data_IF_794890186899
#
_entry.id   IF_794890186899
#
_cell.length_a   1.000
_cell.length_b   1.000
_cell.length_c   1.000
_cell.angle_alpha   90.00
_cell.angle_beta   90.00
_cell.angle_gamma   90.00
#
_symmetry.space_group_name_H-M   'P 1'
#
loop_
_entity.id
_entity.type
_entity.pdbx_description
1 polymer ?
#
# COMPACT_ATOMS: atom_id res chain seq x y z
N UNK A 1 5.10 -16.36 6.79
CA UNK A 1 4.17 -17.56 7.18
C UNK A 1 4.94 -18.07 8.18
N UNK A 2 4.43 -18.25 9.50
CA UNK A 2 5.46 -18.70 10.51
C UNK A 2 5.90 -20.09 10.13
N UNK A 3 6.97 -20.94 10.10
CA UNK A 3 7.71 -21.56 10.34
C UNK A 3 8.13 -23.07 11.02
N UNK A 4 7.51 -22.65 12.64
CA UNK A 4 8.30 -23.07 13.55
C UNK A 4 7.18 -24.70 13.78
N UNK A 5 7.48 -25.39 14.78
CA UNK A 5 6.94 -26.45 14.63
C UNK A 5 5.44 -27.07 15.47
N UNK A 6 4.82 -25.81 15.83
CA UNK A 6 3.27 -25.84 15.81
C UNK A 6 2.96 -25.03 14.76
N UNK A 7 3.47 -24.61 13.63
CA UNK A 7 2.83 -24.67 12.30
C UNK A 7 2.38 -25.54 11.34
N UNK A 8 2.71 -26.54 11.61
CA UNK A 8 2.16 -27.77 10.82
C UNK A 8 1.17 -27.63 10.34
N UNK A 9 -0.12 -27.55 10.63
CA UNK A 9 -1.60 -28.04 10.29
C UNK A 9 -1.64 -26.76 9.58
N UNK A 10 -0.92 -25.78 9.29
CA UNK A 10 -1.80 -24.26 9.06
C UNK A 10 -0.93 -24.43 7.65
N UNK A 11 0.56 -24.70 7.57
CA UNK A 11 1.65 -24.92 6.37
C UNK A 11 0.53 -26.03 5.28
N UNK A 12 0.10 -26.99 6.13
CA UNK A 12 -0.76 -28.28 4.98
C UNK A 12 -1.62 -27.66 4.66
N UNK A 13 -2.61 -26.99 5.61
CA UNK A 13 -3.83 -25.94 4.85
C UNK A 13 -3.68 -24.90 4.14
N UNK A 14 -2.39 -24.66 3.95
CA UNK A 14 -1.94 -23.36 2.97
C UNK A 14 -2.29 -23.82 1.64
N UNK A 15 -1.24 -25.12 1.63
CA UNK A 15 -0.74 -26.23 0.56
C UNK A 15 -1.38 -26.68 0.35
N UNK A 16 -2.67 -27.25 0.89
CA UNK A 16 -3.64 -28.47 0.02
C UNK A 16 -4.59 -26.93 -0.27
N UNK A 17 -5.16 -26.15 -0.05
CA UNK A 17 -5.97 -25.21 -0.55
C UNK A 17 -5.47 -24.11 -1.56
N UNK A 18 -4.04 -23.45 -1.75
CA UNK A 18 -3.53 -22.34 -2.48
C UNK A 18 -4.02 -22.83 -3.61
N UNK A 19 -4.68 -23.49 -4.52
CA UNK A 19 -5.36 -23.57 -5.74
C UNK A 19 -6.62 -22.78 -5.87
N UNK A 20 -7.42 -23.38 -5.03
CA UNK A 20 -8.65 -23.08 -4.61
C UNK A 20 -8.69 -21.42 -3.93
N UNK A 21 -7.57 -20.93 -3.55
CA UNK A 21 -7.35 -19.47 -3.29
C UNK A 21 -7.51 -18.80 -4.08
N UNK A 22 -6.69 -19.05 -5.27
CA UNK A 22 -6.09 -18.31 -6.09
C UNK A 22 -7.08 -18.58 -7.82
N UNK A 23 -7.76 -19.58 -7.12
CA UNK A 23 -8.75 -19.97 -8.48
C UNK A 23 -9.86 -18.59 -8.30
N UNK A 24 -10.08 -18.90 -7.21
CA UNK A 24 -11.49 -17.88 -6.51
C UNK A 24 -11.21 -16.83 -6.34
N UNK A 25 -10.35 -15.92 -6.12
CA UNK A 25 -9.64 -14.80 -6.32
C UNK A 25 -9.67 -14.36 -7.44
N UNK A 26 -8.69 -14.68 -8.28
CA UNK A 26 -8.50 -14.87 -10.03
C UNK A 26 -10.15 -14.88 -11.21
N UNK A 27 -11.35 -15.66 -10.28
CA UNK A 27 -12.09 -16.02 -10.88
C UNK A 27 -13.48 -14.88 -10.01
N UNK A 28 -13.60 -14.60 -8.93
CA UNK A 28 -14.60 -13.82 -8.58
C UNK A 28 -13.96 -11.99 -9.40
N UNK A 29 -12.56 -11.51 -8.96
CA UNK A 29 -12.32 -10.52 -9.15
C UNK A 29 -11.53 -10.26 -10.40
N UNK A 30 -11.27 -10.72 -11.29
CA UNK A 30 -11.25 -10.69 -12.95
C UNK A 30 -9.91 -9.69 -12.80
N UNK A 31 -8.87 -9.99 -12.09
CA UNK A 31 -7.84 -9.52 -11.21
C UNK A 31 -6.52 -10.06 -11.61
N UNK A 32 -5.41 -9.80 -11.87
CA UNK A 32 -4.39 -10.49 -12.39
C UNK A 32 -3.47 -10.54 -11.15
N UNK A 33 -3.41 -11.33 -10.49
CA UNK A 33 -2.66 -11.85 -9.11
C UNK A 33 -1.61 -12.57 -9.26
N UNK A 34 -0.57 -11.73 -8.30
CA UNK A 34 1.12 -12.23 -7.77
C UNK A 34 0.59 -12.90 -6.53
N UNK A 35 1.34 -14.29 -6.50
CA UNK A 35 1.82 -14.79 -5.01
C UNK A 35 3.20 -14.77 -4.60
N UNK A 36 3.91 -14.06 -3.44
CA UNK A 36 5.24 -14.01 -2.80
C UNK A 36 4.94 -15.01 -1.25
N UNK A 37 5.75 -15.39 -1.09
CA UNK A 37 6.43 -16.37 0.47
C UNK A 37 7.32 -15.68 0.69
N UNK A 38 7.00 -15.43 2.05
CA UNK A 38 8.49 -14.96 3.38
C UNK A 38 7.77 -16.02 4.03
N UNK A 39 8.58 -17.09 4.26
CA UNK A 39 8.94 -17.73 5.73
C UNK A 39 9.86 -17.32 6.98
N UNK A 40 9.45 -17.64 7.91
CA UNK A 40 10.29 -17.32 8.37
C UNK A 40 10.03 -17.63 10.10
N UNK A 41 11.56 -18.27 10.87
CA UNK A 41 11.76 -18.59 12.18
C UNK A 41 12.24 -18.58 13.14
N UNK A 42 13.01 -18.62 13.60
CA UNK A 42 14.30 -17.36 14.90
C UNK A 42 15.86 -17.43 13.88
N UNK A 43 16.31 -16.75 15.08
CA UNK A 43 17.95 -16.46 15.30
C UNK A 43 18.72 -17.49 15.83
N UNK A 44 19.76 -17.76 15.63
CA UNK A 44 20.44 -18.34 16.07
C UNK A 44 20.91 -17.70 17.78
N UNK A 45 20.95 -18.24 18.73
CA UNK A 45 20.92 -20.03 19.10
C UNK A 45 19.74 -20.74 19.17
N UNK A 46 18.73 -20.10 19.02
CA UNK A 46 17.16 -20.67 18.83
C UNK A 46 16.81 -21.50 17.68
N UNK A 47 17.34 -20.83 16.46
CA UNK A 47 17.05 -21.47 15.87
C UNK A 47 18.30 -21.52 14.67
N UNK A 48 19.17 -22.34 14.28
CA UNK A 48 20.47 -22.74 13.39
C UNK A 48 20.24 -23.14 11.37
N UNK A 49 19.23 -23.24 11.57
CA UNK A 49 18.73 -23.19 9.87
C UNK A 49 18.71 -21.89 8.99
N UNK A 50 17.49 -21.11 9.52
CA UNK A 50 17.70 -20.02 8.82
C UNK A 50 16.51 -19.03 9.24
N UNK A 51 16.26 -17.85 9.31
CA UNK A 51 16.09 -16.75 9.99
C UNK A 51 14.74 -16.27 9.09
N UNK A 52 14.77 -16.15 7.54
CA UNK A 52 14.01 -15.67 6.71
C UNK A 52 14.72 -16.34 5.45
N UNK A 53 13.45 -16.73 4.74
CA UNK A 53 13.19 -17.31 3.02
C UNK A 53 12.31 -16.53 2.55
N UNK A 54 12.79 -16.31 1.42
CA UNK A 54 12.16 -15.16 0.33
C UNK A 54 11.69 -15.75 -0.74
N UNK A 55 10.52 -15.88 -1.10
CA UNK A 55 10.22 -16.36 -2.68
C UNK A 55 9.64 -14.86 -2.65
N UNK A 56 9.77 -14.19 -4.55
CA UNK A 56 9.50 -13.22 -4.80
C UNK A 56 7.95 -13.43 -5.42
N UNK A 57 7.43 -12.71 -6.08
CA UNK A 57 6.41 -12.49 -6.69
C UNK A 57 6.11 -13.54 -7.96
N UNK A 58 5.33 -14.62 -7.80
CA UNK A 58 4.98 -15.31 -9.26
C UNK A 58 3.63 -15.27 -9.68
N UNK A 59 3.65 -15.79 -10.91
CA UNK A 59 1.94 -15.91 -11.20
C UNK A 59 1.37 -16.94 -11.63
N UNK A 60 2.49 -18.04 -11.02
CA UNK A 60 2.34 -19.30 -11.32
C UNK A 60 2.29 -19.89 -10.03
N UNK A 61 0.91 -20.57 -9.65
CA UNK A 61 0.29 -21.29 -8.71
C UNK A 61 0.74 -22.40 -8.21
N UNK A 62 1.50 -23.20 -9.22
CA UNK A 62 2.27 -24.16 -9.51
C UNK A 62 3.33 -24.13 -8.54
N UNK A 63 4.04 -23.10 -8.68
CA UNK A 63 5.41 -23.07 -8.03
C UNK A 63 5.33 -21.78 -6.51
N UNK A 64 3.99 -21.53 -6.35
CA UNK A 64 3.81 -21.35 -4.90
C UNK A 64 3.65 -22.31 -4.35
N UNK A 65 2.64 -23.18 -4.70
CA UNK A 65 2.43 -24.89 -4.32
C UNK A 65 3.90 -25.54 -3.75
N UNK A 66 4.38 -24.79 -4.88
CA UNK A 66 6.24 -25.69 -4.36
C UNK A 66 7.07 -24.92 -3.84
N UNK A 67 6.93 -24.25 -3.34
CA UNK A 67 6.89 -23.24 -1.95
C UNK A 67 6.68 -23.93 -0.71
N UNK A 68 5.63 -23.64 -0.59
CA UNK A 68 4.38 -23.99 0.49
C UNK A 68 4.75 -25.60 0.96
N UNK A 69 4.87 -26.71 -0.17
CA UNK A 69 5.38 -27.78 -0.03
C UNK A 69 7.16 -28.15 0.54
N UNK A 70 7.82 -26.94 0.47
CA UNK A 70 9.26 -27.16 0.75
C UNK A 70 9.09 -26.78 2.66
N UNK A 71 7.75 -25.73 3.28
CA UNK A 71 7.60 -25.68 4.53
C UNK A 71 7.31 -26.40 5.17
N UNK A 72 8.23 -26.62 6.10
CA UNK A 72 8.45 -27.57 7.34
C UNK A 72 8.45 -26.80 9.08
N UNK A 73 7.61 -27.38 9.18
CA UNK A 73 7.46 -26.65 10.68
C UNK A 73 8.52 -27.45 11.50
N UNK A 74 9.07 -26.63 12.07
CA UNK A 74 10.67 -27.32 12.68
C UNK A 74 11.23 -25.80 13.61
N UNK A 75 11.78 -26.13 14.57
CA UNK A 75 12.74 -24.56 15.56
C UNK A 75 11.79 -24.43 16.60
N UNK A 76 11.87 -23.17 16.50
CA UNK A 76 11.72 -21.84 17.59
C UNK A 76 12.00 -22.07 18.88
N UNK A 77 12.55 -22.58 19.60
CA UNK A 77 13.17 -22.59 20.37
C UNK A 77 13.09 -22.09 21.65
N UNK A 78 12.48 -20.80 21.97
CA UNK A 78 12.18 -19.85 22.58
C UNK A 78 10.68 -19.68 22.00
N UNK A 79 9.47 -18.76 22.92
CA UNK A 79 8.37 -18.26 22.65
C UNK A 79 7.79 -17.45 21.27
N UNK A 80 8.80 -16.17 21.40
CA UNK A 80 8.99 -15.30 20.18
C UNK A 80 10.11 -15.96 19.42
N UNK A 81 9.30 -15.14 17.77
CA UNK A 81 10.16 -15.53 16.72
C UNK A 81 10.53 -14.53 15.66
N UNK A 82 11.10 -14.45 14.49
CA UNK A 82 11.92 -13.65 14.07
C UNK A 82 10.67 -12.73 13.07
N UNK A 83 9.46 -12.65 13.09
CA UNK A 83 8.59 -11.37 13.25
C UNK A 83 8.88 -10.34 12.30
N UNK A 84 9.67 -9.80 13.14
CA UNK A 84 9.96 -8.46 12.44
C UNK A 84 11.56 -8.45 10.97
N UNK A 85 12.36 -9.46 11.08
CA UNK A 85 12.79 -9.90 9.88
C UNK A 85 11.92 -10.35 8.97
N UNK A 86 10.74 -11.09 9.03
CA UNK A 86 9.83 -11.25 7.92
C UNK A 86 9.35 -10.47 7.57
N UNK A 87 8.67 -9.15 8.19
CA UNK A 87 8.37 -8.22 7.75
C UNK A 87 8.89 -6.81 7.18
N UNK A 88 10.66 -6.62 7.86
CA UNK A 88 11.65 -6.38 6.88
C UNK A 88 12.02 -6.53 5.33
N UNK A 89 11.28 -8.31 5.28
CA UNK A 89 11.87 -8.63 3.78
C UNK A 89 10.59 -8.59 2.70
N UNK A 90 9.31 -8.54 3.55
CA UNK A 90 8.18 -8.26 2.58
C UNK A 90 7.99 -7.04 2.15
N UNK A 91 8.81 -5.87 2.82
CA UNK A 91 9.11 -4.61 1.92
C UNK A 91 10.17 -4.54 0.69
N UNK A 92 10.63 -5.53 0.94
CA UNK A 92 12.30 -5.99 -0.41
C UNK A 92 11.54 -6.62 -1.27
N UNK A 93 10.43 -7.02 -1.24
CA UNK A 93 9.40 -7.59 -2.88
C UNK A 93 8.94 -6.56 -3.50
N UNK A 94 9.32 -7.20 -5.15
CA UNK A 94 8.77 -6.82 -6.11
C UNK A 94 7.44 -6.34 -6.79
N UNK A 95 7.10 -5.61 -5.34
CA UNK A 95 5.44 -4.92 -5.26
C UNK A 95 5.46 -4.14 -6.66
N UNK A 96 3.92 -4.53 -7.21
CA UNK A 96 3.30 -3.82 -8.33
C UNK A 96 2.77 -2.21 -7.88
N UNK A 97 3.52 -0.86 -8.44
CA UNK A 97 3.07 0.24 -8.04
C UNK A 97 1.55 0.45 -7.80
N UNK A 98 0.93 -0.08 -9.18
CA UNK A 98 -0.78 0.16 -9.14
C UNK A 98 -1.82 -1.24 -8.77
N UNK A 99 -1.48 -2.11 -7.92
CA UNK A 99 -1.84 -3.11 -7.18
C UNK A 99 -2.45 -2.54 -6.19
N UNK A 100 -3.26 -3.69 -5.56
CA UNK A 100 -3.60 -3.61 -4.18
C UNK A 100 -2.75 -4.96 -3.31
N UNK A 101 -2.22 -4.18 -2.46
CA UNK A 101 -1.03 -4.83 -1.76
C UNK A 101 -1.90 -5.30 -0.83
N UNK A 102 -1.36 -6.37 -0.60
CA UNK A 102 -2.37 -7.54 0.65
C UNK A 102 -1.13 -8.13 1.36
N UNK A 103 -0.44 -8.03 2.72
CA UNK A 103 0.51 -9.23 2.99
C UNK A 103 -0.56 -9.34 4.34
N UNK A 104 -0.61 -11.17 4.41
CA UNK A 104 -1.20 -11.99 5.26
C UNK A 104 -0.17 -12.80 5.85
N UNK A 105 0.36 -11.82 7.32
CA UNK A 105 1.04 -12.65 8.43
C UNK A 105 0.32 -13.78 9.06
N UNK A 106 0.70 -15.01 9.19
CA UNK A 106 -0.04 -16.07 10.02
C UNK A 106 0.88 -16.20 10.70
N UNK A 107 0.60 -16.39 12.61
CA UNK A 107 1.70 -16.35 13.22
C UNK A 107 0.70 -17.08 14.76
N UNK A 108 1.94 -17.71 15.32
CA UNK A 108 1.58 -18.15 17.21
C UNK A 108 1.98 -17.71 18.15
N UNK A 109 3.23 -16.85 17.20
CA UNK A 109 3.95 -16.40 18.39
C UNK A 109 3.69 -14.96 18.19
N UNK A 110 4.64 -13.99 19.41
CA UNK A 110 4.86 -12.67 18.90
C UNK A 110 6.24 -12.14 18.56
N UNK A 111 6.84 -11.04 18.11
CA UNK A 111 7.85 -10.68 17.82
C UNK A 111 9.29 -10.59 19.42
N UNK A 112 10.21 -11.06 19.15
CA UNK A 112 11.17 -10.61 19.82
C UNK A 112 11.26 -8.75 20.39
N UNK A 113 11.30 -8.67 21.49
CA UNK A 113 11.40 -7.69 22.45
C UNK A 113 9.98 -6.68 23.17
N UNK A 114 8.60 -7.85 22.75
CA UNK A 114 7.60 -7.35 23.10
C UNK A 114 7.17 -7.85 24.37
N UNK A 115 7.37 -9.14 25.06
CA UNK A 115 7.58 -9.54 26.35
C UNK A 115 9.27 -10.49 26.80
N UNK A 116 9.60 -9.62 27.63
CA UNK A 116 11.27 -10.28 28.22
C UNK A 116 10.60 -11.48 29.03
N UNK A 117 9.76 -12.56 28.95
CA UNK A 117 9.34 -13.81 29.92
C UNK A 117 9.62 -14.86 28.95
N UNK A 118 10.59 -15.53 28.98
CA UNK A 118 11.27 -16.67 28.49
C UNK A 118 11.63 -15.95 26.93
N UNK A 119 12.30 -15.04 26.19
CA UNK A 119 12.45 -14.30 25.01
C UNK A 119 14.34 -14.48 25.11
N UNK A 120 14.76 -15.44 24.18
CA UNK A 120 16.11 -15.26 23.83
C UNK A 120 16.53 -14.09 23.45
N UNK A 121 15.97 -13.25 23.23
CA UNK A 121 16.57 -11.87 22.24
C UNK A 121 15.49 -10.74 23.17
N UNK A 122 15.54 -10.54 24.48
CA UNK A 122 14.64 -9.92 24.77
C UNK A 122 14.30 -7.87 24.76
N UNK A 123 15.66 -7.75 24.14
CA UNK A 123 16.22 -6.10 23.56
C UNK A 123 15.20 -6.05 22.18
N UNK A 124 14.48 -7.38 22.03
CA UNK A 124 14.39 -7.16 20.14
C UNK A 124 14.94 -7.93 19.45
N UNK A 125 14.57 -7.65 18.05
CA UNK A 125 15.56 -8.53 16.98
C UNK A 125 16.89 -7.83 17.11
N UNK A 126 17.83 -9.23 17.16
CA UNK A 126 19.44 -9.12 16.75
C UNK A 126 20.15 -8.56 15.95
N UNK A 127 19.40 -7.81 14.50
CA UNK A 127 19.74 -7.20 13.27
C UNK A 127 19.07 -5.72 14.14
N UNK A 128 18.29 -5.55 14.86
CA UNK A 128 17.92 -4.36 14.90
C UNK A 128 16.63 -3.61 14.56
N UNK A 129 16.20 -4.70 13.53
CA UNK A 129 14.80 -4.32 13.31
C UNK A 129 13.57 -4.34 14.22
N UNK A 130 12.55 -3.35 13.85
CA UNK A 130 11.19 -2.74 14.75
C UNK A 130 10.27 -3.05 13.80
N UNK A 131 9.50 -4.00 14.12
CA UNK A 131 8.13 -4.46 13.59
C UNK A 131 6.89 -3.18 13.40
N UNK A 132 7.20 -2.60 14.46
CA UNK A 132 6.53 -1.35 14.50
C UNK A 132 6.49 -0.69 13.08
N UNK A 133 8.16 -0.07 13.02
CA UNK A 133 8.49 1.06 12.36
C UNK A 133 8.21 0.34 10.50
N UNK A 134 8.32 -0.92 10.39
CA UNK A 134 7.79 -1.55 9.35
C UNK A 134 6.80 -1.44 9.03
N UNK A 135 6.22 -1.57 10.07
CA UNK A 135 4.40 -1.73 9.78
C UNK A 135 4.03 -0.57 9.32
N UNK A 136 4.59 1.09 9.81
CA UNK A 136 4.26 2.02 9.18
C UNK A 136 4.89 2.51 8.13
N UNK A 137 6.28 1.66 7.69
CA UNK A 137 6.75 1.79 6.34
C UNK A 137 5.68 1.24 5.32
N UNK A 138 5.23 -0.29 5.64
CA UNK A 138 4.49 -0.84 4.90
C UNK A 138 2.95 0.19 4.67
N UNK A 139 2.51 0.29 5.56
CA UNK A 139 1.10 1.41 5.65
C UNK A 139 1.27 2.61 4.48
N UNK A 140 3.13 3.21 4.54
CA UNK A 140 3.36 3.99 3.58
C UNK A 140 3.26 3.64 2.51
N UNK A 141 4.08 2.40 1.49
CA UNK A 141 4.03 1.93 0.51
C UNK A 141 2.35 1.82 0.35
N UNK A 142 1.37 1.85 0.77
CA UNK A 142 -0.15 1.20 0.41
C UNK A 142 -0.46 -0.16 0.46
N UNK A 143 0.94 -1.21 1.93
CA UNK A 143 0.68 -2.22 1.62
C UNK A 143 -0.40 -2.52 2.98
N UNK A 144 -1.26 -3.22 2.93
CA UNK A 144 -2.10 -3.56 4.01
C UNK A 144 -2.15 -5.26 4.37
N UNK A 145 -2.02 -5.13 5.94
CA UNK A 145 -1.48 -6.63 6.69
C UNK A 145 -2.21 -6.80 7.18
N UNK A 146 -3.09 -7.97 6.86
CA UNK A 146 -4.00 -8.77 7.79
C UNK A 146 -2.64 -9.92 8.86
N UNK A 147 -3.70 -10.08 9.69
CA UNK A 147 -2.85 -10.90 10.93
C UNK A 147 -3.55 -11.49 11.27
N UNK A 148 -3.12 -13.26 11.15
CA UNK A 148 -4.08 -14.54 11.25
C UNK A 148 -3.43 -14.83 12.44
N UNK A 149 -3.87 -14.82 13.09
CA UNK A 149 -3.68 -14.99 14.81
C UNK A 149 -3.93 -16.89 15.34
N UNK A 150 -2.18 -17.56 15.00
CA UNK A 150 -3.48 -18.93 16.21
C UNK A 150 -3.72 -18.65 16.87
N UNK A 151 -4.75 -19.27 17.47
CA UNK A 151 -5.28 -19.63 18.73
C UNK A 151 -5.27 -20.83 19.38
N UNK A 152 -4.89 -21.29 20.85
CA UNK A 152 -5.04 -20.52 22.15
C UNK A 152 -3.33 -19.40 21.98
N UNK A 153 -2.12 -20.21 21.52
CA UNK A 153 -0.88 -19.25 21.84
C UNK A 153 -0.68 -17.99 21.79
N UNK A 154 -1.19 -17.48 20.21
CA UNK A 154 -1.00 -15.96 20.51
C UNK A 154 -2.22 -15.31 21.19
N UNK A 155 -3.01 -15.66 21.81
CA UNK A 155 -4.00 -14.82 22.46
C UNK A 155 -3.53 -13.40 23.33
N UNK A 156 -2.37 -13.71 24.22
CA UNK A 156 -1.52 -12.88 25.04
C UNK A 156 -0.72 -11.50 24.18
N UNK A 157 -1.28 -11.85 23.15
CA UNK A 157 -0.50 -10.83 22.23
C UNK A 157 -1.59 -10.31 21.34
N UNK A 158 -3.20 -10.57 20.91
CA UNK A 158 -3.39 -10.26 20.14
C UNK A 158 -3.82 -8.85 20.03
N UNK A 159 -3.50 -7.80 20.72
CA UNK A 159 -4.19 -6.66 20.97
C UNK A 159 -2.62 -5.75 20.20
N UNK A 160 -1.60 -6.58 20.25
CA UNK A 160 -0.22 -6.52 19.49
C UNK A 160 -0.25 -6.40 18.20
N UNK A 161 -0.99 -7.87 17.73
CA UNK A 161 -1.09 -8.10 16.29
C UNK A 161 -2.49 -7.35 15.39
N UNK A 162 -3.43 -7.20 16.55
CA UNK A 162 -4.22 -5.96 16.27
C UNK A 162 -4.14 -4.64 15.50
N UNK A 163 -3.11 -4.23 16.39
CA UNK A 163 -2.60 -2.68 16.39
C UNK A 163 -1.61 -2.81 15.17
N UNK A 164 -0.81 -3.87 14.72
CA UNK A 164 0.30 -3.69 13.78
C UNK A 164 -1.04 -3.50 12.65
N UNK A 165 -2.13 -4.25 12.48
CA UNK A 165 -2.82 -5.11 11.20
C UNK A 165 -3.81 -3.18 11.36
N UNK A 166 -3.71 -2.20 12.69
CA UNK A 166 -4.81 -1.26 12.63
C UNK A 166 -4.73 -0.47 11.66
N UNK A 167 -2.43 0.01 11.97
CA UNK A 167 -1.73 0.69 11.57
C UNK A 167 -2.07 0.80 9.47
N UNK A 168 -2.03 -0.48 9.03
CA UNK A 168 -1.93 -0.26 7.88
C UNK A 168 -3.22 -0.54 7.43
N UNK A 169 -4.60 -0.46 8.21
CA UNK A 169 -5.62 -0.31 7.90
C UNK A 169 -6.17 -2.11 6.95
N UNK A 170 -5.57 -2.90 7.76
CA UNK A 170 -5.99 -4.40 7.83
C UNK A 170 -6.88 -4.71 8.98
N UNK A 171 -6.94 -6.04 9.29
CA UNK A 171 -7.63 -6.40 10.19
C UNK A 171 -7.08 -7.58 10.93
N UNK A 172 -7.38 -7.68 12.15
CA UNK A 172 -6.52 -9.00 12.71
C UNK A 172 -7.84 -10.28 12.51
N UNK A 173 -7.26 -11.18 12.42
CA UNK A 173 -7.99 -12.52 12.20
C UNK A 173 -7.67 -13.80 13.08
N UNK A 174 -8.66 -14.09 14.13
CA UNK A 174 -8.12 -15.47 15.18
C UNK A 174 -8.47 -16.47 14.23
N UNK A 175 -7.72 -17.43 14.78
CA UNK A 175 -7.81 -19.10 13.66
C UNK A 175 -7.52 -19.87 15.34
N UNK A 176 -8.30 -20.29 15.41
CA UNK A 176 -8.66 -21.41 15.75
C UNK A 176 -8.16 -23.37 15.47
N UNK A 177 -9.20 -22.94 13.87
CA UNK A 177 -8.66 -24.19 12.96
C UNK A 177 -8.25 -23.84 11.61
N UNK A 178 -7.53 -23.96 11.00
CA UNK A 178 -6.59 -24.06 9.99
C UNK A 178 -7.48 -24.49 9.06
N UNK A 179 -8.33 -25.45 9.14
CA UNK A 179 -9.73 -25.45 7.98
C UNK A 179 -10.30 -24.44 7.60
N UNK A 180 -10.25 -23.50 7.81
CA UNK A 180 -10.85 -22.29 7.74
C UNK A 180 -10.03 -21.23 7.03
N UNK A 181 -8.52 -21.40 7.09
CA UNK A 181 -7.54 -20.71 6.13
C UNK A 181 -7.79 -19.93 4.99
N UNK A 182 -8.16 -21.41 4.42
CA UNK A 182 -8.42 -20.91 2.82
C UNK A 182 -9.46 -19.57 2.65
N UNK A 183 -11.00 -19.76 3.20
CA UNK A 183 -11.76 -19.05 3.77
C UNK A 183 -11.47 -17.58 4.18
N UNK A 184 -10.54 -17.60 4.98
CA UNK A 184 -9.74 -15.95 6.13
C UNK A 184 -9.15 -15.12 4.32
N UNK A 185 -8.34 -16.07 3.97
CA UNK A 185 -7.44 -15.50 3.07
C UNK A 185 -8.28 -15.00 1.45
N UNK A 186 -9.32 -15.68 1.01
CA UNK A 186 -10.39 -15.40 0.24
C UNK A 186 -11.02 -14.16 0.49
N UNK A 187 -11.98 -14.59 2.06
CA UNK A 187 -12.86 -13.34 2.37
C UNK A 187 -12.09 -11.83 2.80
N UNK A 188 -10.70 -11.53 3.32
CA UNK A 188 -9.53 -11.06 3.53
C UNK A 188 -9.45 -9.96 2.30
N UNK A 189 -9.02 -11.01 1.45
CA UNK A 189 -8.40 -10.14 -0.11
C UNK A 189 -9.77 -9.94 -1.21
N UNK A 190 -10.65 -10.26 -1.43
CA UNK A 190 -12.04 -9.80 -1.83
C UNK A 190 -12.33 -8.72 -0.69
N UNK A 191 -12.64 -8.56 0.30
CA UNK A 191 -13.31 -7.43 1.08
C UNK A 191 -11.80 -5.95 1.18
N UNK A 192 -10.57 -6.39 0.94
CA UNK A 192 -8.98 -5.51 0.77
C UNK A 192 -9.78 -4.68 -0.87
N UNK A 193 -10.05 -5.84 -1.55
CA UNK A 193 -10.04 -5.56 -3.15
C UNK A 193 -11.53 -4.31 -3.65
N UNK A 194 -12.50 -4.66 -2.67
CA UNK A 194 -13.71 -4.24 -2.40
C UNK A 194 -13.36 -2.67 -2.39
N UNK A 195 -12.73 -2.40 -1.09
CA UNK A 195 -12.23 -1.25 -0.41
C UNK A 195 -11.26 -0.54 -0.96
N UNK A 196 -10.37 -1.06 -1.84
CA UNK A 196 -9.20 0.08 -2.61
C UNK A 196 -10.28 0.23 -3.99
N UNK A 197 -10.90 -0.48 -4.58
CA UNK A 197 -11.76 -0.18 -5.97
C UNK A 197 -12.58 1.20 -5.27
N UNK A 198 -13.72 0.67 -4.09
CA UNK A 198 -14.27 1.89 -3.40
C UNK A 198 -13.28 3.09 -3.50
N UNK A 199 -12.00 3.20 -2.36
CA UNK A 199 -11.52 4.26 -2.36
C UNK A 199 -11.35 5.02 -3.45
N UNK A 200 -10.64 4.31 -4.41
CA UNK A 200 -10.39 4.86 -6.07
C UNK A 200 -11.41 5.19 -6.90
N UNK A 201 -12.80 5.14 -6.82
CA UNK A 201 -13.65 5.85 -6.65
C UNK A 201 -14.49 6.87 -6.33
N UNK A 202 -13.92 6.89 -4.81
CA UNK A 202 -14.65 8.27 -4.13
C UNK A 202 -13.51 9.29 -3.71
N UNK A 203 -12.61 8.90 -3.93
CA UNK A 203 -11.34 9.48 -3.81
C UNK A 203 -11.27 10.69 -3.21
N UNK A 204 -12.20 11.30 -4.19
CA UNK A 204 -11.96 13.49 -4.08
C UNK A 204 -12.95 13.37 -2.18
N UNK A 205 -13.76 12.51 -2.38
CA UNK A 205 -14.91 12.70 -1.62
C UNK A 205 -14.42 12.24 0.01
N UNK A 206 -13.53 11.37 -0.31
CA UNK A 206 -12.99 10.78 0.96
C UNK A 206 -12.09 11.75 1.50
N UNK A 207 -11.47 12.46 0.82
CA UNK A 207 -9.89 13.55 1.05
C UNK A 207 -10.79 14.78 1.63
N UNK A 208 -11.77 15.18 0.47
CA UNK A 208 -13.15 16.10 1.59
C UNK A 208 -13.43 16.10 2.74
N UNK A 209 -14.17 14.74 3.27
CA UNK A 209 -14.54 14.02 4.19
C UNK A 209 -13.98 14.62 5.18
N UNK A 210 -12.49 13.82 4.98
CA UNK A 210 -11.20 14.09 5.95
C UNK A 210 -10.88 15.77 6.45
N UNK A 211 -10.51 17.06 5.46
CA UNK A 211 -10.36 17.66 5.68
C UNK A 211 -11.27 18.29 6.40
N UNK A 212 -12.78 18.11 6.09
CA UNK A 212 -14.19 19.00 7.00
C UNK A 212 -14.09 18.53 8.35
N UNK A 213 -13.79 16.94 8.52
CA UNK A 213 -13.74 16.64 9.74
C UNK A 213 -12.10 16.84 10.58
N UNK A 214 -11.21 16.98 10.04
CA UNK A 214 -9.86 18.55 10.70
C UNK A 214 -10.56 19.29 10.96
N UNK A 215 -10.85 19.98 10.01
CA UNK A 215 -11.54 21.64 10.94
C UNK A 215 -12.51 21.70 11.63
N UNK A 216 -13.34 20.95 11.65
CA UNK A 216 -13.91 20.70 12.89
C UNK A 216 -13.39 19.90 13.80
N UNK A 217 -12.22 19.49 14.08
CA UNK A 217 -11.77 18.78 15.00
C UNK A 217 -12.25 17.32 15.61
N UNK A 218 -12.82 16.95 14.71
CA UNK A 218 -13.39 15.53 15.29
C UNK A 218 -12.33 14.61 15.15
N UNK A 219 -12.84 13.52 16.18
CA UNK A 219 -11.94 12.15 16.30
C UNK A 219 -12.05 11.30 15.03
N UNK A 220 -11.13 9.88 15.45
CA UNK A 220 -11.52 9.01 14.38
C UNK A 220 -12.27 8.38 14.31
N UNK A 221 -13.44 8.10 15.09
CA UNK A 221 -14.65 7.60 15.18
C UNK A 221 -15.39 8.37 14.34
N UNK A 222 -15.55 9.75 14.78
CA UNK A 222 -16.71 10.22 13.69
C UNK A 222 -16.47 10.92 12.74
N UNK A 223 -14.94 11.51 12.42
CA UNK A 223 -14.31 10.83 11.07
C UNK A 223 -14.74 9.99 10.46
N UNK A 224 -14.71 8.83 10.65
CA UNK A 224 -15.02 7.88 10.00
C UNK A 224 -16.46 7.35 9.91
N UNK A 225 -17.57 7.79 10.84
CA UNK A 225 -18.82 7.45 10.61
C UNK A 225 -19.46 8.91 9.86
N UNK A 226 -18.62 10.27 9.72
CA UNK A 226 -18.64 10.99 8.56
C UNK A 226 -18.55 11.02 6.99
N UNK A 227 -17.07 9.75 6.82
CA UNK A 227 -16.87 8.70 5.38
C UNK A 227 -17.96 7.90 5.10
N UNK A 228 -18.13 7.29 6.18
CA UNK A 228 -19.34 6.12 5.88
C UNK A 228 -21.09 6.73 5.39
N UNK A 229 -21.14 7.97 6.09
CA UNK A 229 -22.32 8.65 5.36
C UNK A 229 -22.07 9.35 4.18
N UNK A 230 -20.85 10.12 3.93
CA UNK A 230 -20.70 10.33 2.76
C UNK A 230 -20.60 8.92 1.68
N UNK A 231 -20.60 8.23 1.49
CA UNK A 231 -20.20 7.06 0.71
C UNK A 231 -21.72 6.09 0.76
N UNK A 232 -22.63 6.31 2.00
CA UNK A 232 -23.68 5.67 1.53
C UNK A 232 -24.42 6.80 0.94
N UNK A 233 -24.38 7.95 0.93
CA UNK A 233 -25.28 9.30 -0.06
C UNK A 233 -24.57 8.72 -0.73
N UNK A 234 -23.94 7.72 -1.66
CA UNK A 234 -23.50 8.10 -3.02
C UNK A 234 -24.01 6.36 -3.85
N UNK A 235 -24.77 5.91 -2.55
CA UNK A 235 -24.67 4.32 -2.74
C UNK A 235 -23.83 3.41 -3.13
N UNK A 236 -22.42 3.77 -2.75
CA UNK A 236 -21.72 2.57 -2.31
C UNK A 236 -21.51 1.97 -1.68
N UNK A 237 -21.32 0.80 -2.32
CA UNK A 237 -21.60 -1.04 -1.41
C UNK A 237 -19.77 -1.58 -1.36
N UNK A 238 -19.51 -2.11 -0.48
CA UNK A 238 -18.33 -3.24 -0.25
C UNK A 238 -18.55 -4.21 0.12
N UNK A 239 -18.06 -5.68 -0.50
CA UNK A 239 -17.71 -6.38 0.64
C UNK A 239 -16.85 -6.43 1.62
N UNK A 240 -17.77 -7.34 2.64
CA UNK A 240 -17.67 -7.30 3.91
C UNK A 240 -17.18 -9.27 4.47
N UNK A 241 -15.93 -9.17 5.21
CA UNK A 241 -15.53 -10.87 6.03
C UNK A 241 -16.51 -10.74 7.26
N UNK A 242 -17.11 -11.50 7.48
CA UNK A 242 -17.57 -11.60 9.45
C UNK A 242 -16.23 -11.80 9.86
N UNK A 243 -16.27 -10.71 10.94
CA UNK A 243 -14.96 -11.13 12.00
C UNK A 243 -15.37 -10.74 13.16
N UNK A 244 -16.22 -11.39 13.85
CA UNK A 244 -16.99 -10.67 15.13
C UNK A 244 -16.10 -10.82 16.35
N UNK A 245 -15.09 -12.18 16.04
CA UNK A 245 -13.83 -12.53 17.11
C UNK A 245 -12.48 -11.60 16.74
N UNK A 246 -12.21 -11.08 15.85
CA UNK A 246 -11.57 -10.08 15.38
C UNK A 246 -11.55 -8.52 15.27
N UNK A 247 -12.60 -8.57 15.87
CA UNK A 247 -12.73 -6.67 16.01
C UNK A 247 -11.79 -6.37 16.79
N UNK A 248 -10.77 -5.24 16.28
CA UNK A 248 -9.91 -4.38 17.03
C UNK A 248 -10.51 -3.91 18.27
N UNK A 249 -9.62 -4.07 19.63
CA UNK A 249 -10.11 -3.43 20.97
C UNK A 249 -9.52 -2.22 20.95
N UNK A 250 -10.27 -1.69 22.01
CA UNK A 250 -9.63 -0.08 22.11
C UNK A 250 -8.35 0.47 22.48
N UNK A 251 -7.45 -0.67 23.38
CA UNK A 251 -6.57 -0.95 23.77
C UNK A 251 -5.57 -0.90 22.37
N UNK A 252 -5.60 -1.87 21.82
CA UNK A 252 -5.31 -1.68 20.03
C UNK A 252 -5.47 -0.77 19.22
N UNK A 253 -6.47 -0.09 19.01
CA UNK A 253 -6.61 1.24 18.64
C UNK A 253 -6.58 2.18 19.02
N UNK A 254 -6.43 2.59 20.36
CA UNK A 254 -6.42 4.15 21.02
C UNK A 254 -4.58 3.83 22.12
N UNK A 255 -3.97 3.41 21.84
CA UNK A 255 -2.68 3.08 22.51
C UNK A 255 -1.41 2.55 21.90
N UNK A 256 -1.82 1.40 21.40
CA UNK A 256 -0.59 0.85 20.94
C UNK A 256 -0.47 0.65 19.61
N UNK A 257 -1.56 1.38 18.82
CA UNK A 257 -1.11 1.70 17.21
C UNK A 257 -0.91 3.07 17.01
N UNK A 258 -0.52 3.22 18.52
CA UNK A 258 0.16 5.35 18.22
C UNK A 258 1.60 4.56 18.67
N UNK A 259 2.26 3.42 19.43
CA UNK A 259 3.63 3.25 19.61
C UNK A 259 4.35 3.77 18.06
N UNK A 260 5.25 4.64 17.99
CA UNK A 260 6.41 4.75 17.61
C UNK A 260 6.97 3.74 17.37
N UNK A 261 7.50 3.11 18.30
CA UNK A 261 8.59 1.99 17.71
C UNK A 261 8.38 1.03 18.89
N UNK A 262 8.84 0.28 18.87
CA UNK A 262 9.03 -1.54 20.07
C UNK A 262 9.45 -1.29 21.30
N UNK A 263 10.23 -0.02 21.52
CA UNK A 263 10.47 0.40 22.68
C UNK A 263 9.50 1.20 23.55
N UNK A 264 8.91 1.72 22.97
CA UNK A 264 7.47 2.35 23.21
C UNK A 264 6.23 1.52 23.88
N UNK A 265 6.40 0.41 22.66
CA UNK A 265 5.59 -0.41 23.16
C UNK A 265 5.80 -1.05 23.88
N UNK A 266 6.80 -1.90 24.23
CA UNK A 266 7.18 -2.59 25.50
C UNK A 266 6.86 -1.65 26.54
N UNK A 267 7.07 -0.51 26.99
CA UNK A 267 7.10 0.14 27.96
C UNK A 267 4.71 0.45 28.19
N UNK A 268 4.36 -0.09 27.50
CA UNK A 268 2.90 0.09 27.41
C UNK A 268 2.15 -1.12 27.59
N UNK A 269 2.56 -2.28 27.00
CA UNK A 269 2.31 -3.36 26.93
C UNK A 269 1.65 -4.36 27.87
N UNK A 270 0.63 -4.80 27.97
CA UNK A 270 0.07 -5.47 29.01
C UNK A 270 -0.45 -6.55 28.22
N UNK A 271 -0.04 -7.59 28.74
CA UNK A 271 -0.64 -9.06 28.09
C UNK A 271 -2.08 -9.40 28.51
N UNK A 272 -2.68 -9.65 27.49
CA UNK A 272 -4.31 -9.63 27.65
C UNK A 272 -4.40 -10.77 28.72
N UNK A 273 -4.80 -10.81 29.70
CA UNK A 273 -5.60 -11.68 30.64
C UNK A 273 -6.92 -12.49 29.66
N UNK A 274 -6.85 -14.13 29.71
CA UNK A 274 -7.74 -15.11 29.29
C UNK A 274 -8.94 -14.60 29.78
N UNK A 275 -9.58 -13.00 28.71
CA UNK A 275 -11.00 -12.83 28.84
C UNK A 275 -11.92 -13.78 27.20
N UNK A 276 -12.69 -14.88 28.02
CA UNK A 276 -13.58 -15.39 26.83
C UNK A 276 -12.49 -16.19 26.39
N UNK A 277 -12.42 -17.71 26.07
CA UNK A 277 -12.14 -18.25 24.83
C UNK A 277 -13.10 -18.05 23.71
N UNK A 278 -12.42 -17.59 22.64
CA UNK A 278 -13.18 -17.73 21.32
C UNK A 278 -13.73 -19.27 21.10
N UNK A 279 -14.83 -19.73 21.02
CA UNK A 279 -15.00 -20.76 20.35
C UNK A 279 -15.56 -20.93 18.88
N UNK A 280 -15.35 -22.20 18.54
CA UNK A 280 -15.54 -22.34 17.00
C UNK A 280 -17.33 -21.51 16.67
N UNK A 281 -18.16 -21.80 17.60
CA UNK A 281 -18.98 -20.18 17.27
C UNK A 281 -19.08 -19.63 16.86
N UNK A 282 -18.32 -18.69 17.51
CA UNK A 282 -17.56 -17.02 17.08
C UNK A 282 -16.46 -17.46 15.76
N UNK A 283 -16.21 -18.05 14.75
CA UNK A 283 -15.60 -18.00 13.67
C UNK A 283 -16.37 -18.59 12.62
N UNK A 284 -17.19 -17.10 12.30
CA UNK A 284 -17.50 -17.00 10.81
C UNK A 284 -17.04 -16.14 10.43
N UNK A 285 -16.11 -16.79 9.21
CA UNK A 285 -15.67 -16.11 8.12
C UNK A 285 -16.04 -15.46 6.88
N UNK A 286 -17.95 -16.04 6.73
CA UNK A 286 -18.68 -15.72 5.33
C UNK A 286 -18.26 -14.55 5.37
N UNK A 287 -18.28 -14.18 3.51
CA UNK A 287 -18.54 -12.82 3.23
C UNK A 287 -19.80 -12.55 2.68
N UNK A 288 -20.16 -11.36 3.08
CA UNK A 288 -21.21 -10.71 2.87
C UNK A 288 -21.11 -9.49 1.44
N UNK A 289 -21.58 -9.55 0.20
CA UNK A 289 -21.18 -9.07 -0.65
C UNK A 289 -22.00 -8.19 -1.23
N UNK A 290 -21.60 -6.87 -1.46
CA UNK A 290 -21.92 -5.49 -1.75
C UNK A 290 -23.30 -4.50 -0.40
N UNK A 291 -22.41 -4.72 0.65
CA UNK A 291 -23.04 -4.08 1.90
C UNK A 291 -22.73 -3.17 1.85
N UNK A 292 -23.65 -2.00 2.85
CA UNK A 292 -23.38 -0.51 2.93
C UNK A 292 -21.94 -0.54 3.79
N UNK A 293 -20.76 0.53 3.79
CA UNK A 293 -19.92 0.43 4.46
C UNK A 293 -19.82 0.03 5.98
N UNK A 294 -19.47 -0.52 6.45
CA UNK A 294 -19.95 -0.79 8.08
C UNK A 294 -18.34 0.13 8.75
N UNK A 295 -18.94 0.51 9.90
CA UNK A 295 -18.47 1.65 11.07
C UNK A 295 -16.88 1.08 10.89
N UNK A 296 -16.01 -0.37 11.23
CA UNK A 296 -15.16 -0.95 10.81
C UNK A 296 -14.53 -0.37 9.64
N UNK A 297 -15.04 -0.75 8.38
CA UNK A 297 -14.58 -0.94 7.22
C UNK A 297 -14.29 1.25 6.92
N UNK A 298 -15.06 1.79 7.23
CA UNK A 298 -14.91 3.03 7.56
C UNK A 298 -13.81 3.36 8.08
N UNK A 299 -13.75 2.82 9.15
CA UNK A 299 -12.11 3.13 10.25
C UNK A 299 -10.99 2.90 9.21
N UNK A 300 -11.28 2.12 8.79
CA UNK A 300 -9.96 1.21 7.78
C UNK A 300 -9.76 2.26 6.65
N UNK A 301 -11.16 2.57 5.91
CA UNK A 301 -10.80 3.82 5.01
C UNK A 301 -10.30 4.63 5.60
N UNK A 302 -10.32 5.55 6.58
CA UNK A 302 -9.53 6.65 7.61
C UNK A 302 -7.85 6.50 7.51
N UNK A 303 -7.90 5.02 8.27
CA UNK A 303 -6.16 4.82 7.89
C UNK A 303 -5.95 4.71 6.42
N UNK A 304 -6.20 4.06 5.84
CA UNK A 304 -5.61 3.95 4.35
C UNK A 304 -4.97 5.22 3.98
N UNK A 305 -6.69 6.33 4.04
CA UNK A 305 -6.76 7.67 3.29
C UNK A 305 -5.60 9.15 4.37
N UNK A 306 -5.09 8.09 5.62
CA UNK A 306 -4.12 9.18 6.09
C UNK A 306 -3.13 9.12 5.36
N UNK A 307 -2.49 7.56 5.03
CA UNK A 307 -1.15 7.77 3.88
C UNK A 307 -1.03 8.08 2.55
N UNK A 308 -2.26 7.64 2.25
CA UNK A 308 -2.66 9.06 0.90
C UNK A 308 -2.21 9.91 0.66
N UNK A 309 -3.01 10.74 1.95
CA UNK A 309 -2.44 12.35 1.76
C UNK A 309 -0.92 12.45 1.90
N UNK A 310 -0.50 11.46 2.83
CA UNK A 310 0.93 11.75 3.43
C UNK A 310 1.87 11.47 1.76
N UNK A 311 0.86 10.55 0.88
CA UNK A 311 2.22 10.04 -0.17
C UNK A 311 1.62 11.60 -1.40
N UNK A 312 0.46 11.75 -1.41
CA UNK A 312 -0.16 12.52 -3.02
C UNK A 312 0.68 14.02 -2.21
N UNK A 313 0.65 14.35 -1.11
CA UNK A 313 1.61 15.65 -0.79
C UNK A 313 3.09 15.71 -0.50
N UNK A 314 4.05 14.82 -1.17
CA UNK A 314 5.34 14.67 -1.42
C UNK A 314 5.92 15.81 -2.00
N UNK A 315 5.07 16.12 -3.30
CA UNK A 315 5.55 17.61 -4.04
C UNK A 315 5.26 18.64 -3.30
N UNK A 316 4.00 18.66 -2.77
CA UNK A 316 3.42 19.56 -2.23
C UNK A 316 4.94 20.37 -0.58
N UNK A 317 5.04 19.01 0.02
CA UNK A 317 5.70 19.07 1.45
C UNK A 317 6.86 19.44 0.99
N UNK A 318 8.13 18.93 -0.10
CA UNK A 318 8.88 18.33 -0.38
C UNK A 318 9.73 20.12 -1.47
N UNK A 319 8.67 20.17 -1.93
CA UNK A 319 8.94 21.71 -3.39
C UNK A 319 7.68 22.75 -2.64
N UNK A 320 6.72 22.68 -3.12
CA UNK A 320 5.86 24.06 -2.56
C UNK A 320 5.76 24.81 -1.32
N UNK A 321 5.39 23.86 -0.58
CA UNK A 321 5.45 25.03 1.23
C UNK A 321 6.90 25.35 1.05
N UNK A 322 8.22 24.84 1.00
CA UNK A 322 9.63 25.19 0.83
C UNK A 322 9.46 26.95 -0.21
N UNK A 323 9.02 26.69 -0.86
CA UNK A 323 8.67 27.82 -2.12
C UNK A 323 8.04 28.78 -1.42
N UNK A 324 6.97 28.48 -1.17
CA UNK A 324 5.67 29.16 -0.71
C UNK A 324 6.30 29.82 0.40
N UNK A 325 6.80 29.60 1.39
CA UNK A 325 7.59 29.86 2.83
C UNK A 325 8.40 31.25 2.33
N UNK A 326 9.26 30.66 1.20
CA UNK A 326 10.43 31.75 0.89
C UNK A 326 10.44 32.79 0.41
N UNK A 327 9.08 32.57 -0.81
CA UNK A 327 7.99 34.00 -1.29
C UNK A 327 7.36 34.89 -0.05
N UNK A 328 7.20 33.93 0.79
CA UNK A 328 6.46 34.27 1.93
C UNK A 328 7.67 35.16 2.71
N UNK A 329 8.58 35.15 3.19
CA UNK A 329 9.68 35.24 3.72
C UNK A 329 10.34 36.85 2.76
N UNK A 330 10.59 36.82 1.35
CA UNK A 330 11.00 37.77 0.77
C UNK A 330 10.09 39.05 0.58
N UNK A 331 8.60 38.12 0.60
CA UNK A 331 7.27 38.97 0.32
C UNK A 331 6.40 38.68 0.71
N UNK A 332 6.30 39.33 2.16
CA UNK A 332 5.41 38.93 3.77
C UNK A 332 3.88 39.56 3.15
N UNK A 333 3.53 40.45 2.30
CA UNK A 333 2.32 40.93 1.93
C UNK A 333 1.88 40.56 0.71
N UNK A 334 2.23 39.35 0.02
CA UNK A 334 1.87 39.10 -1.37
C UNK A 334 0.67 37.83 -1.14
N UNK A 335 -0.31 38.53 -1.72
CA UNK A 335 -1.50 37.92 -1.59
C UNK A 335 -1.34 36.17 -2.03
N UNK A 336 -2.32 35.58 -0.97
CA UNK A 336 -2.22 33.74 -1.04
C UNK A 336 -2.40 33.34 -2.45
N UNK A 337 -2.76 34.32 -3.78
CA UNK A 337 -3.10 33.20 -4.73
C UNK A 337 -1.90 33.72 -5.49
N UNK A 338 -1.20 34.57 -5.34
CA UNK A 338 -0.05 34.93 -6.19
C UNK A 338 1.61 34.01 -5.69
N UNK A 339 1.39 33.72 -4.36
CA UNK A 339 2.83 32.71 -3.36
C UNK A 339 1.86 31.56 -4.00
N UNK A 340 0.67 31.19 -4.10
CA UNK A 340 0.31 29.50 -4.72
C UNK A 340 0.86 29.50 -6.09
N UNK A 341 0.48 30.65 -7.10
CA UNK A 341 0.60 30.18 -8.56
C UNK A 341 2.13 30.24 -8.43
N UNK A 342 3.12 31.29 -8.17
CA UNK A 342 4.56 30.58 -8.29
C UNK A 342 4.71 29.71 -7.62
N UNK A 343 4.38 29.16 -6.47
CA UNK A 343 4.74 28.04 -5.85
C UNK A 343 4.28 26.89 -7.12
N UNK A 344 3.36 26.97 -7.82
CA UNK A 344 2.96 25.94 -8.98
C UNK A 344 3.61 25.88 -9.78
N UNK A 345 4.36 26.96 -9.98
CA UNK A 345 5.01 27.00 -11.51
C UNK A 345 6.27 26.68 -11.15
N UNK A 346 6.95 27.24 -9.91
CA UNK A 346 7.82 25.94 -9.59
C UNK A 346 8.00 24.85 -9.50
N UNK A 347 7.28 23.83 -9.12
CA UNK A 347 7.17 22.40 -9.34
C UNK A 347 6.72 22.15 -10.56
N UNK A 348 6.29 22.52 -11.42
CA UNK A 348 6.02 22.29 -12.84
C UNK A 348 7.33 22.04 -12.84
N UNK A 349 7.93 23.72 -13.01
CA UNK A 349 9.55 23.70 -13.64
C UNK A 349 10.31 22.59 -13.41
N UNK A 350 10.17 22.23 -11.90
CA UNK A 350 11.23 21.00 -11.41
C UNK A 350 10.60 19.60 -11.92
N UNK A 351 9.56 19.01 -12.24
CA UNK A 351 9.37 18.12 -12.80
C UNK A 351 9.90 18.30 -14.03
N UNK A 352 9.96 19.21 -15.06
CA UNK A 352 10.56 19.67 -16.03
C UNK A 352 11.98 19.00 -16.48
N UNK A 353 12.83 19.66 -15.20
CA UNK A 353 14.18 19.49 -14.91
C UNK A 353 14.57 17.75 -15.09
N UNK A 354 13.54 17.27 -14.22
CA UNK A 354 13.38 15.82 -13.81
C UNK A 354 13.16 14.75 -14.90
N UNK A 355 12.60 15.22 -15.67
CA UNK A 355 11.92 14.37 -17.27
C UNK A 355 13.08 14.80 -18.10
N UNK A 356 13.51 15.62 -17.89
CA UNK A 356 14.80 16.55 -19.18
C UNK A 356 16.05 15.87 -18.48
N UNK A 357 15.87 15.31 -17.25
CA UNK A 357 17.32 14.45 -17.02
C UNK A 357 17.35 13.40 -16.94
N UNK A 358 16.10 12.57 -17.41
CA UNK A 358 16.01 11.08 -17.53
C UNK A 358 16.10 11.43 -18.85
N UNK A 359 15.03 11.92 -19.61
CA UNK A 359 15.43 11.60 -21.20
C UNK A 359 16.83 12.12 -21.49
N UNK A 360 17.60 12.70 -20.98
CA UNK A 360 19.05 12.80 -21.18
C UNK A 360 19.74 11.60 -21.22
N UNK A 361 19.41 10.72 -19.57
CA UNK A 361 20.19 9.86 -19.24
C UNK A 361 19.32 8.35 -19.94
N UNK A 362 18.37 8.44 -20.60
CA UNK A 362 17.75 7.49 -21.80
C UNK A 362 18.10 7.61 -23.06
N UNK A 363 18.42 8.37 -23.98
CA UNK A 363 18.52 9.18 -24.89
C UNK A 363 19.70 9.71 -25.27
N UNK A 364 20.76 10.06 -24.55
CA UNK A 364 21.69 10.89 -24.72
C UNK A 364 21.61 12.50 -24.95
N UNK A 365 20.08 13.18 -25.02
CA UNK A 365 20.37 14.30 -25.58
C UNK A 365 19.35 15.20 -24.94
N UNK A 366 19.91 16.50 -24.96
CA UNK A 366 19.57 17.45 -23.77
C UNK A 366 18.14 18.54 -24.53
N UNK A 367 16.98 18.57 -24.91
CA UNK A 367 16.06 19.12 -25.79
C UNK A 367 15.75 20.41 -25.41
N UNK A 368 15.01 20.63 -23.89
CA UNK A 368 14.43 21.44 -23.14
C UNK A 368 13.06 20.97 -23.42
N UNK A 369 12.26 20.27 -24.03
CA UNK A 369 10.85 20.33 -24.74
C UNK A 369 10.54 19.32 -23.57
N UNK A 370 11.10 18.58 -22.45
CA UNK A 370 10.54 18.63 -21.36
C UNK A 370 10.20 19.50 -20.59
N UNK A 371 11.08 20.02 -20.77
CA UNK A 371 11.14 21.40 -19.32
C UNK A 371 9.97 22.73 -20.23
N UNK A 372 9.60 22.52 -21.30
CA UNK A 372 8.82 23.17 -21.90
C UNK A 372 6.86 23.06 -21.40
N UNK A 373 7.41 21.81 -21.94
CA UNK A 373 5.71 20.41 -21.74
C UNK A 373 5.42 21.05 -20.57
N UNK A 374 6.26 20.68 -19.42
CA UNK A 374 5.70 21.08 -17.45
C UNK A 374 5.57 22.43 -17.52
N UNK A 375 6.09 23.39 -18.05
CA UNK A 375 5.73 24.81 -17.80
C UNK A 375 4.70 24.81 -18.64
N UNK A 376 4.42 24.82 -19.84
CA UNK A 376 2.68 25.08 -20.21
C UNK A 376 1.80 24.30 -19.62
N UNK A 377 2.17 22.94 -19.09
CA UNK A 377 1.14 22.49 -18.28
C UNK A 377 0.73 23.10 -17.10
N UNK A 378 1.92 23.70 -16.19
CA UNK A 378 1.96 24.39 -15.37
C UNK A 378 1.38 26.17 -15.17
N UNK A 379 1.37 26.67 -16.94
CA UNK A 379 0.72 27.88 -16.66
C UNK A 379 -1.12 27.69 -16.94
N UNK A 380 -1.18 26.28 -17.54
CA UNK A 380 -2.44 26.47 -17.92
C UNK A 380 -3.20 26.27 -16.43
N UNK A 381 -2.88 25.67 -15.37
CA UNK A 381 -3.14 25.32 -14.41
C UNK A 381 -3.16 26.66 -13.42
N UNK A 382 -2.47 27.83 -13.97
CA UNK A 382 -2.06 29.11 -13.01
C UNK A 382 -3.16 29.90 -13.65
N UNK A 383 -3.84 29.50 -15.28
CA UNK A 383 -4.48 30.66 -15.84
C UNK A 383 -6.34 29.96 -15.39
N UNK A 384 -5.98 28.85 -15.09
CA UNK A 384 -7.52 28.22 -15.22
C UNK A 384 -8.03 28.42 -13.00
N UNK A 385 -7.06 28.84 -12.65
CA UNK A 385 -6.89 28.88 -11.30
C UNK A 385 -7.81 30.32 -11.32
N UNK A 386 -6.79 31.48 -11.86
CA UNK A 386 -7.44 32.62 -11.46
C UNK A 386 -8.26 33.03 -12.22
N UNK A 387 -8.79 32.00 -13.32
CA UNK A 387 -10.20 32.60 -14.12
C UNK A 387 -11.34 31.93 -13.35
N UNK A 388 -11.33 30.97 -13.02
CA UNK A 388 -12.18 30.21 -11.69
C UNK A 388 -12.50 31.09 -10.35
N UNK A 389 -11.52 31.48 -10.12
CA UNK A 389 -11.51 32.75 -8.81
C UNK A 389 -12.29 34.55 -9.35
N UNK A 390 -11.84 34.75 -10.67
CA UNK A 390 -12.31 36.10 -11.34
C UNK A 390 -13.69 35.84 -11.74
N UNK A 391 -14.08 34.78 -12.61
CA UNK A 391 -15.60 34.14 -13.08
C UNK A 391 -15.77 33.24 -12.19
N UNK A 392 -16.45 32.87 -10.88
CA UNK A 392 -17.20 32.04 -10.07
C UNK A 392 -18.26 32.09 -10.54
N UNK A 393 -19.36 32.68 -11.88
CA UNK A 393 -20.75 32.20 -11.85
C UNK A 393 -20.43 31.35 -13.50
N UNK A 394 -19.02 31.03 -14.07
CA UNK A 394 -19.04 30.75 -15.70
C UNK A 394 -19.14 29.09 -15.62
N UNK A 395 -20.64 28.66 -15.26
CA UNK A 395 -20.55 27.01 -15.56
C UNK A 395 -20.28 26.49 -17.12
N UNK A 396 -18.84 25.49 -17.32
CA UNK A 396 -18.73 25.18 -18.26
C UNK A 396 -19.13 23.71 -18.05
N UNK A 397 -19.92 23.05 -19.15
CA UNK A 397 -20.63 22.10 -19.64
C UNK A 397 -19.09 21.23 -19.47
N UNK A 398 -19.45 19.96 -18.29
CA UNK A 398 -18.19 18.87 -18.56
C UNK A 398 -17.55 18.36 -19.81
N UNK A 399 -18.61 18.23 -20.82
CA UNK A 399 -18.43 17.98 -22.31
C UNK A 399 -17.29 18.64 -22.94
N UNK A 400 -17.63 19.94 -22.82
CA UNK A 400 -16.90 21.13 -23.49
C UNK A 400 -15.12 21.06 -22.41
N UNK A 401 -15.26 21.11 -21.47
CA UNK A 401 -13.96 21.09 -20.27
C UNK A 401 -13.14 20.18 -20.82
N UNK A 402 -13.49 18.51 -20.80
CA UNK A 402 -12.98 18.00 -21.17
C UNK A 402 -12.27 17.83 -22.65
N UNK A 403 -13.14 18.43 -23.84
CA UNK A 403 -12.81 18.58 -24.91
C UNK A 403 -11.54 19.78 -24.81
N UNK A 404 -11.38 20.79 -24.51
CA UNK A 404 -10.79 21.40 -24.53
C UNK A 404 -9.00 21.03 -23.92
N UNK A 405 -9.47 20.15 -22.40
CA UNK A 405 -8.18 19.09 -21.98
C UNK A 405 -7.79 18.43 -22.90
N UNK A 406 -8.36 17.76 -23.67
CA UNK A 406 -8.19 16.81 -25.07
C UNK A 406 -7.58 17.88 -25.91
N UNK A 407 -7.79 18.47 -26.18
CA UNK A 407 -7.41 19.59 -27.17
C UNK A 407 -5.58 20.00 -26.71
N UNK A 408 -5.79 20.80 -25.87
CA UNK A 408 -4.58 21.34 -24.81
C UNK A 408 -2.92 20.26 -24.96
N UNK A 409 -4.03 18.61 -24.28
CA UNK A 409 -3.08 18.00 -24.12
C UNK A 409 -2.01 17.64 -25.57
N UNK A 410 -3.45 17.02 -26.64
CA UNK A 410 -2.61 16.88 -27.60
C UNK A 410 -1.94 17.73 -28.35
N UNK A 411 -1.99 18.66 -28.17
CA UNK A 411 -0.98 20.17 -28.42
C UNK A 411 0.08 20.07 -27.83
N UNK A 412 0.21 20.11 -26.42
CA UNK A 412 1.84 19.93 -25.93
C UNK A 412 2.04 18.45 -25.89
N UNK A 413 0.99 17.48 -26.05
CA UNK A 413 2.25 15.91 -26.04
C UNK A 413 3.06 16.02 -27.00
N UNK A 414 3.28 16.56 -28.05
CA UNK A 414 4.30 17.02 -29.58
C UNK A 414 5.47 17.14 -28.44
N UNK A 415 5.83 17.85 -27.40
CA UNK A 415 6.57 18.09 -26.67
C UNK A 415 7.26 17.31 -25.76
N UNK A 416 6.65 16.24 -25.33
CA UNK A 416 6.55 15.50 -24.39
C UNK A 416 7.49 14.40 -25.44
N UNK A 417 6.72 13.68 -26.57
CA UNK A 417 6.97 12.74 -26.79
C UNK A 417 8.33 12.65 -28.00
N UNK A 418 8.53 13.84 -28.49
CA UNK A 418 9.71 14.32 -29.22
C UNK A 418 10.99 13.70 -29.30
N UNK A 419 11.59 13.49 -28.08
CA UNK A 419 12.60 12.63 -27.73
C UNK A 419 12.29 11.06 -28.49
N UNK A 420 11.11 10.63 -28.04
CA UNK A 420 10.81 9.14 -28.13
C UNK A 420 10.50 9.24 -29.69
N UNK A 421 9.72 10.08 -30.43
CA UNK A 421 9.59 9.80 -31.59
C UNK A 421 10.86 10.12 -32.45
N UNK A 422 12.27 10.94 -32.00
CA UNK A 422 13.27 10.85 -32.70
C UNK A 422 14.17 10.00 -32.47
N UNK A 423 14.08 9.05 -31.06
CA UNK A 423 14.68 7.64 -31.15
C UNK A 423 13.98 7.01 -32.16
N UNK A 424 12.83 6.39 -32.17
CA UNK A 424 12.30 5.72 -33.07
C UNK A 424 12.88 5.37 -34.47
N UNK A 425 12.54 7.10 -35.02
CA UNK A 425 12.66 7.46 -36.34
C UNK A 425 14.36 7.46 -36.66
N UNK A 426 15.09 7.35 -35.52
CA UNK A 426 16.51 7.35 -35.79
C UNK A 426 17.17 5.51 -35.99
N UNK A 427 16.25 4.65 -34.92
CA UNK A 427 16.29 3.35 -34.94
C UNK A 427 15.88 2.69 -36.24
N UNK A 428 14.60 3.06 -36.70
CA UNK A 428 13.83 2.93 -38.23
C UNK A 428 15.03 3.27 -39.03
N UNK A 429 15.42 4.62 -39.48
CA UNK A 429 16.38 4.86 -40.47
C UNK A 429 17.89 4.19 -40.95
N UNK A 430 18.17 3.73 -39.47
CA UNK A 430 19.59 2.62 -38.92
C UNK A 430 19.07 1.53 -39.93
N UNK A 431 17.84 0.50 -39.24
CA UNK A 431 17.73 -0.24 -40.27
C UNK A 431 17.21 -0.59 -41.28
N UNK A 432 17.09 0.91 -42.08
CA UNK A 432 17.02 0.71 -43.54
C UNK A 432 18.47 0.88 -43.84
N UNK A 433 18.95 1.71 -43.23
CA UNK A 433 20.38 1.94 -44.02
C UNK A 433 21.66 0.60 -44.17
N UNK A 434 20.83 -0.23 -42.95
CA UNK A 434 21.90 -1.27 -42.58
C UNK A 434 21.28 -2.40 -43.63
N UNK A 435 20.10 -2.56 -43.89
CA UNK A 435 19.61 -3.63 -45.03
C UNK A 435 19.90 -3.32 -46.31
N UNK A 436 19.95 -1.47 -46.62
CA UNK A 436 20.56 -1.57 -47.63
C UNK A 436 22.21 -1.66 -48.36
N UNK A 437 22.76 -1.43 -46.85
CA UNK A 437 24.05 -2.32 -46.77
C UNK A 437 24.55 -3.60 -46.76
N UNK A 438 23.61 -4.04 -46.32
CA UNK A 438 23.19 -5.49 -46.51
C UNK A 438 23.07 -5.88 -47.74
N UNK A 439 22.19 -5.45 -48.27
CA UNK A 439 21.69 -5.97 -49.83
C UNK A 439 23.24 -5.15 -50.69
N UNK A 440 23.55 -4.17 -51.15
CA UNK A 440 25.16 -4.14 -51.66
C UNK A 440 25.90 -5.20 -51.49
N UNK A 441 26.31 -5.27 -49.92
CA UNK A 441 27.62 -6.77 -49.90
C UNK A 441 26.96 -7.50 -50.43
N UNK A 442 25.61 -8.07 -50.95
CA UNK A 442 25.33 -9.30 -50.76
C UNK A 442 25.44 -9.45 -52.59
N UNK A 443 25.32 -8.00 -53.56
CA UNK A 443 25.12 -7.37 -54.63
C UNK A 443 26.69 -7.69 -55.40
N UNK A 444 27.90 -7.44 -54.64
CA UNK A 444 28.96 -7.53 -55.26
C UNK A 444 29.30 -8.65 -54.88
N UNK A 445 28.83 -9.51 -54.45
CA UNK A 445 29.02 -10.86 -54.63
C UNK A 445 28.50 -12.15 -55.34
N UNK A 446 27.64 -11.92 -56.23
CA UNK A 446 27.07 -12.36 -57.43
C UNK A 446 27.70 -11.72 -58.74
#
# INVERSE_FOLDING_TARGET
>A
MDCTGSMSSYIEAATKNIRSIVEEIVVSEKSDVRLALVEYRDHPPQDSTFVTRVHNFTSKVKEMKGWLEQCKADGGGDEPEAVADALQDILKLSWRPEATKICILISDAPPHGLDPSGDGFPNGCPVGLDPIRIVREMAEKNITLYTVGVEPPIVPYRDFFMALAYITGGQYVPMVNAKLLAQVIIGGVREEISLDRLMQGAQEDIVRAMDQAHTDGLDETETAARIRHTLASKKMHAHRMKNKAGVTSKEAEEYYSKCVDMSEMKSKYKKTVMDSKVTMDDMDYKLDEEEEVSTEQAKRIVQKAKHWKKFKNTWIELIFKPISKLILYCWPYSPKYVVNGISSMCVFLFSGIVHEYYTYVAFSKFSGNQIIFFLLQGLAVCIEYILKRQFHQIYIPKSISFLLTFIFNGITAGYFMQPWISYFVKRQAFKYSLMNLIIRILSDKY
#
